data_IF_193691362825
#
_entry.id   IF_193691362825
#
_cell.length_a   1.000
_cell.length_b   1.000
_cell.length_c   1.000
_cell.angle_alpha   90.00
_cell.angle_beta   90.00
_cell.angle_gamma   90.00
#
_symmetry.space_group_name_H-M   'P 1'
#
loop_
_entity.id
_entity.type
_entity.pdbx_description
1 polymer ?
#
# COMPACT_ATOMS: atom_id res chain seq x y z
N UNK A 1 -1.86 19.40 16.64
CA UNK A 1 -1.34 18.99 16.01
C UNK A 1 -0.17 18.15 15.61
N UNK A 2 -0.33 16.89 15.46
CA UNK A 2 0.66 16.00 16.08
C UNK A 2 1.43 15.64 13.96
N UNK A 3 2.24 16.72 13.54
CA UNK A 3 2.65 16.19 12.50
C UNK A 3 3.43 15.13 12.54
N UNK A 4 3.07 13.96 11.71
CA UNK A 4 3.84 12.44 11.48
C UNK A 4 4.87 13.15 10.90
N UNK A 5 6.34 12.51 11.95
CA UNK A 5 7.34 11.99 10.75
C UNK A 5 7.68 11.49 10.59
N UNK A 6 8.11 10.96 8.92
CA UNK A 6 8.64 9.87 8.89
C UNK A 6 9.96 10.01 8.23
N UNK A 7 10.93 8.80 7.69
CA UNK A 7 12.26 8.60 7.79
C UNK A 7 12.61 8.02 6.38
N UNK A 8 13.26 9.08 5.72
CA UNK A 8 13.58 9.17 3.73
C UNK A 8 14.86 9.08 3.76
N UNK A 9 15.19 8.65 2.56
CA UNK A 9 16.33 8.16 2.17
C UNK A 9 17.30 9.63 2.06
N UNK A 10 18.56 9.63 3.00
CA UNK A 10 19.32 11.43 2.49
C UNK A 10 19.84 11.36 0.43
N UNK A 11 19.46 12.41 0.27
CA UNK A 11 19.40 12.88 -0.93
C UNK A 11 20.48 14.24 -0.99
N UNK A 12 21.27 14.32 -0.10
CA UNK A 12 22.54 14.93 -0.42
C UNK A 12 23.65 14.42 0.90
N UNK A 13 24.87 14.93 0.21
CA UNK A 13 26.06 14.82 0.92
C UNK A 13 26.08 15.51 2.12
N UNK A 14 26.21 14.61 3.22
CA UNK A 14 26.11 15.24 4.69
C UNK A 14 25.13 15.52 5.34
N UNK A 15 23.83 14.51 5.14
CA UNK A 15 22.85 14.14 5.77
C UNK A 15 22.40 12.62 6.51
N UNK A 16 23.67 12.23 6.42
CA UNK A 16 23.99 11.21 7.01
C UNK A 16 23.18 9.25 6.54
N UNK A 17 22.74 8.56 6.73
CA UNK A 17 21.96 7.76 6.00
C UNK A 17 20.54 8.07 6.07
N UNK A 18 20.11 8.77 6.39
CA UNK A 18 18.52 9.03 6.18
C UNK A 18 17.98 10.26 7.25
N UNK A 19 16.69 10.74 6.21
CA UNK A 19 16.62 12.17 6.57
C UNK A 19 15.05 12.09 7.57
N UNK A 20 15.12 12.90 8.45
CA UNK A 20 13.11 12.95 9.10
C UNK A 20 12.71 14.12 8.30
N UNK A 21 11.33 13.68 7.72
CA UNK A 21 10.74 14.52 7.10
C UNK A 21 9.37 14.44 7.74
N UNK A 22 8.39 15.34 7.66
CA UNK A 22 6.55 15.53 7.89
C UNK A 22 6.35 14.40 6.82
N UNK A 23 5.45 13.20 7.05
CA UNK A 23 4.29 12.87 6.10
C UNK A 23 4.13 14.29 5.07
N UNK A 24 3.46 15.15 5.64
CA UNK A 24 3.12 16.18 4.85
C UNK A 24 3.65 17.05 3.51
N UNK A 25 5.14 16.82 3.57
CA UNK A 25 6.72 17.30 2.80
C UNK A 25 7.00 16.12 2.32
N UNK A 26 6.86 14.73 2.17
CA UNK A 26 6.85 13.29 0.99
C UNK A 26 6.60 13.12 0.18
N UNK A 27 7.77 13.70 -1.10
CA UNK A 27 7.40 13.86 -2.06
C UNK A 27 7.97 12.64 -3.32
N UNK A 28 6.98 11.63 -3.41
CA UNK A 28 7.50 10.44 -4.10
C UNK A 28 8.16 10.30 -5.20
N UNK A 29 8.60 11.39 -5.58
CA UNK A 29 9.60 11.77 -6.87
C UNK A 29 10.65 12.22 -6.73
N UNK A 30 10.83 12.58 -5.13
CA UNK A 30 12.39 13.38 -4.18
C UNK A 30 12.67 12.48 -3.45
N UNK A 31 11.34 12.09 -2.78
CA UNK A 31 11.55 11.35 -1.37
C UNK A 31 11.35 10.01 -1.78
N UNK A 32 12.68 9.05 -1.39
CA UNK A 32 12.27 7.21 -0.84
C UNK A 32 12.20 7.51 0.50
N UNK A 33 11.37 6.48 0.92
CA UNK A 33 11.08 6.41 2.50
C UNK A 33 12.53 5.45 2.35
N UNK A 34 12.95 5.61 3.91
CA UNK A 34 14.52 4.91 4.33
C UNK A 34 14.12 3.60 5.47
N UNK A 35 13.23 4.29 6.11
CA UNK A 35 12.40 3.72 7.00
C UNK A 35 11.18 2.75 7.27
N UNK A 36 10.64 3.23 6.50
CA UNK A 36 8.90 3.02 6.02
C UNK A 36 8.17 2.29 5.22
N UNK A 37 8.06 1.56 4.81
CA UNK A 37 7.27 -0.04 4.29
C UNK A 37 7.34 0.61 3.07
N UNK A 38 8.34 -0.18 2.31
CA UNK A 38 8.05 -1.06 1.36
C UNK A 38 7.06 -2.19 1.67
N UNK A 39 5.81 -1.75 1.50
CA UNK A 39 5.01 -3.20 1.82
C UNK A 39 5.91 -4.47 2.00
N UNK A 40 5.77 -5.12 3.13
CA UNK A 40 6.25 -6.11 3.18
C UNK A 40 5.76 -7.03 1.98
N UNK A 41 7.01 -8.11 1.54
CA UNK A 41 6.26 -9.08 0.03
C UNK A 41 4.77 -9.61 0.68
N UNK A 42 4.86 -9.24 2.09
CA UNK A 42 3.10 -9.75 2.40
C UNK A 42 2.24 -8.93 2.12
N UNK A 43 2.24 -7.52 2.36
CA UNK A 43 1.54 -6.92 2.34
C UNK A 43 1.38 -6.10 0.42
N UNK A 44 2.44 -6.56 -0.48
CA UNK A 44 2.41 -6.23 -1.45
C UNK A 44 1.45 -7.62 -1.91
N UNK A 45 1.40 -8.77 -1.33
CA UNK A 45 0.95 -9.32 -1.87
C UNK A 45 -0.12 -9.48 -1.48
N UNK A 46 -0.96 -9.10 -0.40
CA UNK A 46 -2.25 -9.27 0.35
C UNK A 46 -3.13 -8.25 -0.77
N UNK A 47 -2.44 -6.77 -1.15
CA UNK A 47 -2.96 -6.05 -2.03
C UNK A 47 -2.66 -6.45 -3.20
N UNK A 48 -1.72 -6.78 -3.64
CA UNK A 48 -2.80 -7.78 -5.33
C UNK A 48 -3.37 -8.57 -5.56
N UNK A 49 -3.39 -9.43 -4.37
CA UNK A 49 -4.89 -10.52 -4.04
C UNK A 49 -5.89 -9.89 -3.87
N UNK A 50 -6.20 -8.56 -3.39
CA UNK A 50 -7.58 -8.10 -3.15
C UNK A 50 -8.10 -7.73 -4.45
N UNK A 51 -6.80 -6.78 -5.00
CA UNK A 51 -6.79 -6.31 -6.85
C UNK A 51 -7.69 -7.19 -7.87
N UNK A 52 -6.18 -8.36 -7.58
CA UNK A 52 -6.92 -9.89 -8.12
C UNK A 52 -8.15 -10.70 -8.16
N UNK A 53 -8.68 -10.24 -6.69
CA UNK A 53 -10.24 -11.06 -6.25
C UNK A 53 -11.26 -9.52 -6.69
N UNK A 54 -10.94 -8.55 -6.84
CA UNK A 54 -11.89 -7.92 -7.20
C UNK A 54 -12.07 -7.14 -8.61
N UNK A 55 -10.81 -7.84 -9.48
CA UNK A 55 -10.94 -7.76 -11.28
C UNK A 55 -11.91 -9.20 -11.32
N UNK A 56 -11.94 -10.63 -10.69
CA UNK A 56 -12.00 -11.67 -11.15
C UNK A 56 -13.94 -11.61 -10.48
N UNK A 57 -14.14 -11.09 -9.49
CA UNK A 57 -15.58 -10.64 -9.51
C UNK A 57 -16.40 -9.85 -9.97
N UNK A 58 -15.72 -8.61 -10.86
CA UNK A 58 -16.02 -7.25 -11.81
C UNK A 58 -16.50 -8.21 -13.13
N UNK A 59 -15.44 -9.39 -13.60
CA UNK A 59 -15.29 -10.46 -15.08
C UNK A 59 -16.44 -11.45 -14.57
N UNK A 60 -17.14 -11.89 -12.87
CA UNK A 60 -18.01 -12.54 -12.73
C UNK A 60 -19.54 -11.79 -13.09
N UNK A 61 -19.26 -10.54 -12.64
CA UNK A 61 -20.30 -9.75 -13.12
C UNK A 61 -21.18 -9.50 -11.69
N UNK A 62 -20.32 -9.98 -10.40
CA UNK A 62 -20.25 -9.75 -9.02
C UNK A 62 -20.59 -8.38 -8.03
N UNK A 63 -21.58 -7.74 -8.08
CA UNK A 63 -21.36 -6.42 -6.67
C UNK A 63 -20.76 -6.91 -5.78
N UNK A 64 -19.22 -5.90 -5.51
CA UNK A 64 -19.05 -6.42 -4.18
C UNK A 64 -18.29 -4.33 -3.45
N UNK A 65 -18.84 -4.57 -2.15
CA UNK A 65 -18.38 -3.35 -1.54
C UNK A 65 -16.71 -2.89 -1.69
N UNK A 66 -16.49 -1.77 -2.16
CA UNK A 66 -14.87 -1.46 -2.39
C UNK A 66 -14.11 -1.53 -0.87
N UNK A 67 -15.10 -1.60 0.64
CA UNK A 67 -14.35 -1.75 1.64
C UNK A 67 -14.78 -3.04 2.15
N UNK A 68 -14.60 -4.40 1.68
CA UNK A 68 -15.27 -5.47 1.79
C UNK A 68 -14.04 -5.97 1.85
N UNK A 69 -13.55 -7.06 3.28
CA UNK A 69 -12.24 -7.86 3.78
C UNK A 69 -11.90 -8.84 2.26
N UNK A 70 -10.56 -8.82 2.24
CA UNK A 70 -9.84 -9.62 1.28
C UNK A 70 -10.89 -11.45 1.37
N UNK A 71 -11.57 -11.67 2.66
CA UNK A 71 -11.67 -12.88 3.17
C UNK A 71 -13.10 -13.00 2.48
N UNK A 72 -14.17 -12.15 2.30
CA UNK A 72 -15.59 -11.70 1.83
C UNK A 72 -14.96 -11.80 0.49
N UNK A 73 -14.03 -10.85 0.12
CA UNK A 73 -14.09 -10.97 -1.87
C UNK A 73 -14.13 -12.47 -2.15
N UNK A 74 -13.33 -13.09 -1.58
CA UNK A 74 -12.78 -14.41 -1.94
C UNK A 74 -13.66 -15.55 -1.78
N UNK A 75 -14.17 -15.08 -0.89
CA UNK A 75 -15.38 -16.07 -0.70
C UNK A 75 -16.70 -15.96 -1.42
N UNK A 76 -17.00 -14.82 -1.79
CA UNK A 76 -17.58 -14.38 -3.28
C UNK A 76 -17.43 -14.91 -4.55
N UNK A 77 -16.06 -14.53 -4.51
CA UNK A 77 -15.47 -15.42 -5.83
C UNK A 77 -15.64 -16.58 -5.97
N UNK A 78 -15.16 -17.63 -4.89
CA UNK A 78 -14.94 -18.82 -4.76
C UNK A 78 -16.83 -19.91 -4.49
N UNK A 79 -18.29 -19.03 -4.56
CA UNK A 79 -19.48 -19.04 -4.24
C UNK A 79 -19.57 -19.21 -6.28
N UNK A 80 -18.53 -18.24 -6.61
CA UNK A 80 -19.43 -18.24 -8.26
C UNK A 80 -18.15 -18.50 -9.17
N UNK A 81 -17.24 -19.40 -9.21
CA UNK A 81 -16.08 -20.29 -9.61
C UNK A 81 -16.89 -21.45 -10.30
#
# INVERSE_FOLDING_TARGET
MSDKTIQVKSWGEGQGDFVLINESDFDENFHELFGSKKLSAKEVKAAKLLDDTKAALTEKGIAFEDGADQATLQALLDQAA
#
